data_IF_010291295235
#
_entry.id   IF_010291295235
#
_cell.length_a   1.000
_cell.length_b   1.000
_cell.length_c   1.000
_cell.angle_alpha   90.00
_cell.angle_beta   90.00
_cell.angle_gamma   90.00
#
_symmetry.space_group_name_H-M   'P 1'
#
loop_
_entity.id
_entity.type
_entity.pdbx_description
1 polymer ?
#
# COMPACT_ATOMS: atom_id res chain seq x y z
N UNK A 1 41.25 42.63 0.54
CA UNK A 1 41.25 41.41 0.72
C UNK A 1 40.80 40.75 1.86
N UNK A 2 39.43 40.48 1.93
CA UNK A 2 38.82 39.59 2.60
C UNK A 2 39.13 38.14 2.69
N UNK A 3 38.90 37.42 4.29
CA UNK A 3 39.47 36.65 4.57
C UNK A 3 38.18 35.66 4.41
N UNK A 4 38.68 34.67 3.96
CA UNK A 4 37.50 33.39 4.21
C UNK A 4 37.95 32.63 5.59
N UNK A 5 36.64 31.83 5.93
CA UNK A 5 37.09 30.98 7.04
C UNK A 5 36.63 29.59 6.91
N UNK A 6 38.10 28.99 6.98
CA UNK A 6 38.15 27.87 6.96
C UNK A 6 37.18 26.52 7.72
N UNK A 7 36.60 25.81 6.77
CA UNK A 7 35.52 24.80 7.31
C UNK A 7 36.43 23.69 7.94
N UNK A 8 36.33 23.18 9.38
CA UNK A 8 37.22 21.47 9.55
C UNK A 8 35.65 21.11 9.90
N UNK A 9 35.34 19.69 9.41
CA UNK A 9 34.75 18.58 9.52
C UNK A 9 34.85 18.04 10.76
N UNK A 10 34.06 18.18 11.42
CA UNK A 10 34.44 17.04 12.67
C UNK A 10 33.32 15.68 12.17
N UNK A 11 33.98 14.10 12.10
CA UNK A 11 33.26 13.26 12.33
C UNK A 11 32.68 12.70 13.61
N UNK A 12 31.07 12.66 13.96
CA UNK A 12 30.38 12.33 15.09
C UNK A 12 29.81 11.00 14.58
N UNK A 13 30.18 9.74 14.88
CA UNK A 13 30.29 8.65 15.04
C UNK A 13 29.30 8.20 16.06
N UNK A 14 28.43 8.34 16.54
CA UNK A 14 27.81 7.44 17.86
C UNK A 14 26.94 6.28 17.40
N UNK A 15 26.94 5.61 18.21
CA UNK A 15 26.51 4.10 17.66
C UNK A 15 24.38 3.96 18.25
N UNK A 16 23.70 3.43 17.48
CA UNK A 16 21.90 3.28 17.40
C UNK A 16 22.22 2.49 18.88
N UNK A 17 21.03 2.86 19.67
CA UNK A 17 20.59 1.38 20.42
C UNK A 17 19.91 0.58 20.11
N UNK A 18 20.12 -0.99 20.87
CA UNK A 18 19.85 -2.10 20.04
C UNK A 18 18.39 -1.83 20.92
N UNK A 19 17.09 -2.12 20.43
CA UNK A 19 15.84 -1.74 20.80
C UNK A 19 15.79 -3.72 20.82
N UNK A 20 15.69 -4.12 22.17
CA UNK A 20 15.23 -5.36 22.26
C UNK A 20 13.79 -5.68 22.30
N UNK A 21 13.19 -6.47 21.40
CA UNK A 21 11.75 -7.32 21.18
C UNK A 21 11.03 -8.08 22.36
N UNK A 22 10.34 -7.41 23.38
CA UNK A 22 10.08 -8.43 24.33
C UNK A 22 8.68 -8.76 23.44
N UNK A 23 8.36 -9.71 23.15
CA UNK A 23 7.14 -10.64 23.20
C UNK A 23 6.15 -10.70 24.14
N UNK A 24 5.03 -10.01 24.66
CA UNK A 24 4.54 -11.14 25.59
C UNK A 24 3.97 -12.25 25.04
N UNK A 25 4.02 -13.54 25.90
CA UNK A 25 4.13 -14.63 25.86
C UNK A 25 1.94 -14.53 26.11
N UNK A 26 1.16 -15.76 26.12
CA UNK A 26 0.03 -15.98 26.82
C UNK A 26 -1.06 -15.01 25.75
N UNK A 27 -2.13 -16.20 25.66
CA UNK A 27 -3.60 -15.54 24.93
C UNK A 27 -4.00 -16.72 24.92
N UNK A 28 -5.30 -16.56 26.25
CA UNK A 28 -5.92 -17.54 26.62
C UNK A 28 -7.04 -17.66 25.78
N UNK A 29 -7.32 -18.62 25.13
CA UNK A 29 -8.13 -19.39 24.45
C UNK A 29 -10.01 -19.64 25.07
N UNK A 30 -10.72 -18.74 24.46
CA UNK A 30 -11.76 -18.66 24.73
C UNK A 30 -13.03 -20.39 23.81
N UNK A 31 -13.64 -21.11 24.06
CA UNK A 31 -13.99 -22.17 23.11
C UNK A 31 -15.64 -21.89 22.43
N UNK A 32 -15.83 -22.72 20.93
CA UNK A 32 -17.09 -22.64 20.68
C UNK A 32 -17.12 -21.97 19.62
N UNK A 33 -16.90 -21.77 18.14
CA UNK A 33 -17.04 -21.69 16.78
C UNK A 33 -16.97 -23.15 15.85
N UNK A 34 -17.37 -24.30 16.03
CA UNK A 34 -17.02 -25.49 14.78
C UNK A 34 -17.83 -24.24 13.30
N UNK A 35 -16.64 -24.67 12.04
CA UNK A 35 -16.85 -24.44 10.77
C UNK A 35 -16.64 -25.72 10.13
N UNK A 36 -17.19 -26.65 10.11
CA UNK A 36 -17.14 -27.59 9.28
C UNK A 36 -16.72 -26.58 7.56
N UNK A 37 -15.83 -27.20 7.25
CA UNK A 37 -15.52 -27.41 5.81
C UNK A 37 -15.34 -28.80 5.37
N UNK A 38 -16.15 -29.07 4.18
CA UNK A 38 -16.02 -30.71 3.50
C UNK A 38 -15.01 -30.61 2.38
N UNK A 39 -14.11 -31.35 2.42
CA UNK A 39 -13.44 -31.98 1.39
C UNK A 39 -13.34 -31.51 0.55
N UNK A 40 -11.71 -31.58 0.27
CA UNK A 40 -11.06 -31.78 -0.88
C UNK A 40 -10.13 -32.51 -0.77
N UNK A 41 -9.88 -33.61 -1.81
CA UNK A 41 -9.04 -34.65 -1.64
C UNK A 41 -7.47 -34.09 -2.07
N UNK A 42 -7.09 -34.35 -1.04
CA UNK A 42 -5.59 -34.11 -1.44
C UNK A 42 -4.93 -35.11 -1.01
N UNK A 43 -4.22 -36.24 -1.97
CA UNK A 43 -3.80 -37.35 -2.14
C UNK A 43 -1.72 -36.95 -2.54
N UNK A 44 -1.41 -35.51 -2.10
CA UNK A 44 0.29 -35.38 -2.72
C UNK A 44 0.82 -35.34 -2.00
N UNK A 45 0.60 -35.48 0.24
CA UNK A 45 1.40 -34.95 1.15
C UNK A 45 2.64 -36.44 1.26
N UNK A 46 2.17 -37.65 0.51
CA UNK A 46 3.02 -38.76 1.48
C UNK A 46 4.29 -38.59 -0.18
N UNK A 47 4.16 -38.56 -1.17
CA UNK A 47 5.27 -38.19 -2.03
C UNK A 47 5.90 -37.21 -1.70
N UNK A 48 5.33 -36.17 -1.64
CA UNK A 48 6.23 -35.20 -1.32
C UNK A 48 7.07 -35.29 -0.06
N UNK A 49 6.66 -35.37 1.01
CA UNK A 49 7.84 -35.62 2.21
C UNK A 49 8.90 -36.71 2.19
N UNK A 50 8.58 -37.99 1.36
CA UNK A 50 9.34 -38.90 0.76
C UNK A 50 10.73 -38.40 0.10
N UNK A 51 10.75 -37.68 -0.61
CA UNK A 51 11.42 -36.47 -1.57
C UNK A 51 12.15 -35.77 -0.61
N UNK A 52 11.74 -34.42 -0.03
CA UNK A 52 12.07 -33.66 1.31
C UNK A 52 13.45 -34.76 2.16
N UNK A 53 12.62 -35.92 2.39
CA UNK A 53 13.67 -36.69 3.29
C UNK A 53 14.73 -37.41 2.61
N UNK A 54 14.63 -37.68 1.59
CA UNK A 54 15.58 -38.51 0.68
C UNK A 54 16.71 -37.48 0.77
N UNK A 55 15.96 -36.11 -0.08
CA UNK A 55 17.53 -34.80 -0.29
C UNK A 55 18.29 -34.58 1.10
N UNK A 56 17.13 -34.33 2.08
CA UNK A 56 17.99 -34.06 3.61
C UNK A 56 18.71 -35.43 4.26
N UNK A 57 18.26 -36.21 3.47
CA UNK A 57 19.64 -37.61 4.16
C UNK A 57 20.90 -37.46 3.36
N UNK A 58 20.25 -37.00 2.11
CA UNK A 58 21.61 -36.93 1.20
C UNK A 58 22.60 -35.42 1.23
N UNK A 59 22.12 -34.45 1.42
CA UNK A 59 22.77 -33.31 1.99
C UNK A 59 23.51 -33.47 3.14
N UNK A 60 22.69 -34.63 4.43
CA UNK A 60 23.28 -34.81 5.85
C UNK A 60 24.52 -35.86 6.19
N UNK A 61 24.57 -36.68 4.96
CA UNK A 61 25.67 -37.40 4.54
C UNK A 61 26.61 -37.13 3.77
N UNK A 62 26.98 -36.31 3.03
CA UNK A 62 28.08 -35.55 2.14
C UNK A 62 28.55 -35.18 3.18
N UNK A 63 27.92 -34.04 4.38
CA UNK A 63 29.28 -33.05 4.92
C UNK A 63 30.30 -33.87 5.53
N UNK A 64 29.81 -35.56 5.79
CA UNK A 64 30.87 -36.36 6.82
C UNK A 64 31.37 -37.47 6.24
N UNK A 65 31.37 -37.21 5.57
CA UNK A 65 32.21 -38.21 3.91
C UNK A 65 33.74 -37.40 3.74
N UNK A 66 34.97 -38.36 4.20
CA UNK A 66 36.14 -38.12 4.19
C UNK A 66 35.99 -38.01 2.65
N UNK A 67 37.01 -37.14 1.98
CA UNK A 67 37.45 -36.48 0.67
C UNK A 67 38.15 -38.10 0.09
N UNK A 68 37.99 -38.59 -0.52
CA UNK A 68 38.02 -40.17 -1.18
C UNK A 68 39.00 -39.37 -2.02
N UNK A 69 40.43 -40.12 -2.07
CA UNK A 69 41.03 -39.28 -2.84
C UNK A 69 40.93 -39.34 -4.32
N UNK A 70 39.74 -40.32 -4.65
CA UNK A 70 38.73 -40.68 -6.08
C UNK A 70 38.26 -39.01 -6.65
N UNK A 71 37.53 -37.85 -5.68
CA UNK A 71 37.40 -36.98 -5.73
C UNK A 71 38.13 -35.99 -6.57
N UNK A 72 39.04 -35.95 -6.05
CA UNK A 72 40.10 -34.92 -6.10
C UNK A 72 40.73 -35.17 -7.90
N UNK A 73 40.96 -36.43 -8.02
CA UNK A 73 41.18 -36.88 -9.52
C UNK A 73 40.34 -36.77 -10.57
N UNK A 74 39.07 -37.19 -10.19
CA UNK A 74 38.21 -37.05 -10.79
C UNK A 74 37.89 -34.93 -11.21
N UNK A 75 37.80 -34.12 -10.16
CA UNK A 75 37.94 -33.09 -10.44
C UNK A 75 39.02 -32.49 -11.31
N UNK A 76 40.22 -32.74 -10.71
CA UNK A 76 41.63 -32.48 -11.46
C UNK A 76 41.00 -33.02 -13.10
N UNK A 77 40.87 -33.93 -13.50
CA UNK A 77 40.64 -34.50 -15.34
C UNK A 77 39.41 -33.89 -15.43
N UNK A 78 38.43 -33.53 -14.87
CA UNK A 78 37.27 -32.78 -15.78
C UNK A 78 37.97 -31.43 -16.17
N UNK A 79 38.37 -30.34 -14.82
CA UNK A 79 39.26 -29.23 -15.45
C UNK A 79 39.78 -29.47 -16.56
N UNK A 80 40.74 -30.11 -16.53
CA UNK A 80 42.03 -30.26 -17.68
C UNK A 80 41.07 -31.19 -18.93
N UNK A 81 40.47 -31.48 -19.16
CA UNK A 81 39.63 -32.35 -20.36
C UNK A 81 37.93 -32.16 -19.96
N UNK A 82 37.40 -31.22 -20.29
CA UNK A 82 35.37 -31.08 -19.54
C UNK A 82 35.01 -32.18 -20.34
N UNK A 83 35.37 -31.89 -21.37
CA UNK A 83 34.31 -33.23 -22.74
C UNK A 83 34.57 -34.28 -22.22
N UNK A 84 35.75 -35.12 -21.16
CA UNK A 84 35.73 -36.53 -20.95
C UNK A 84 34.61 -36.97 -19.92
N UNK A 85 34.27 -35.79 -19.65
CA UNK A 85 33.17 -36.07 -18.23
C UNK A 85 31.73 -36.56 -18.53
N UNK A 86 31.78 -37.70 -18.06
CA UNK A 86 30.29 -38.61 -18.63
C UNK A 86 29.20 -37.30 -17.99
N UNK A 87 27.68 -38.32 -18.12
CA UNK A 87 26.49 -37.68 -17.46
C UNK A 87 26.69 -38.07 -15.70
N UNK A 88 27.01 -38.91 -15.66
CA UNK A 88 27.18 -38.82 -14.57
C UNK A 88 28.07 -38.85 -13.57
N UNK A 89 29.03 -38.25 -14.06
CA UNK A 89 30.25 -37.38 -13.47
C UNK A 89 29.76 -36.06 -13.37
N UNK A 90 29.46 -35.44 -14.51
CA UNK A 90 28.60 -34.11 -14.47
C UNK A 90 28.07 -33.93 -13.31
N UNK A 91 27.01 -34.87 -13.16
CA UNK A 91 26.27 -35.17 -12.04
C UNK A 91 26.45 -35.13 -10.69
N UNK A 92 27.54 -35.88 -10.49
CA UNK A 92 28.28 -35.88 -9.13
C UNK A 92 28.97 -34.54 -8.82
N UNK A 93 29.99 -34.15 -10.04
CA UNK A 93 30.37 -32.73 -9.35
C UNK A 93 29.17 -32.08 -8.97
N UNK A 94 28.20 -31.32 -10.18
CA UNK A 94 27.47 -30.42 -9.64
C UNK A 94 26.43 -30.93 -8.70
N UNK A 95 26.32 -32.29 -7.60
CA UNK A 95 25.48 -32.44 -6.81
C UNK A 95 24.22 -32.48 -7.13
N UNK A 96 24.40 -33.13 -8.72
CA UNK A 96 22.78 -33.27 -9.39
C UNK A 96 22.57 -34.94 -9.31
N UNK A 97 21.01 -35.89 -9.08
CA UNK A 97 20.78 -36.53 -8.93
C UNK A 97 21.26 -37.68 -10.18
N UNK A 98 21.66 -38.93 -9.85
CA UNK A 98 22.01 -39.74 -10.85
C UNK A 98 20.87 -39.18 -12.58
N UNK A 99 21.91 -39.63 -13.65
CA UNK A 99 20.96 -39.31 -14.95
C UNK A 99 19.58 -40.30 -14.96
N UNK A 100 19.28 -41.43 -15.10
CA UNK A 100 18.45 -41.90 -14.58
C UNK A 100 17.48 -41.07 -13.18
N UNK A 101 17.75 -41.04 -12.42
CA UNK A 101 16.40 -40.38 -11.33
C UNK A 101 16.44 -39.19 -12.14
N UNK A 102 17.16 -37.84 -12.45
CA UNK A 102 16.92 -36.89 -13.28
C UNK A 102 16.25 -37.18 -14.37
N UNK A 103 16.31 -37.77 -15.07
CA UNK A 103 15.39 -38.00 -16.02
C UNK A 103 14.08 -38.87 -15.88
N UNK A 104 13.85 -39.28 -14.58
CA UNK A 104 12.54 -39.96 -13.79
C UNK A 104 11.58 -38.63 -13.59
N UNK A 105 12.55 -37.84 -12.76
CA UNK A 105 12.10 -36.33 -12.05
C UNK A 105 11.60 -35.63 -13.02
N UNK A 106 11.96 -35.41 -14.22
CA UNK A 106 11.76 -34.81 -15.57
C UNK A 106 10.23 -35.23 -15.75
N UNK A 107 10.40 -36.24 -16.78
CA UNK A 107 9.01 -37.12 -16.86
C UNK A 107 7.90 -36.99 -16.08
N UNK A 108 8.50 -36.92 -14.91
CA UNK A 108 7.23 -36.79 -13.30
C UNK A 108 6.80 -35.29 -13.49
N UNK A 109 7.62 -34.55 -13.76
CA UNK A 109 7.08 -33.23 -13.79
C UNK A 109 6.38 -32.60 -14.99
N UNK A 110 6.94 -32.57 -16.48
CA UNK A 110 6.81 -32.22 -17.60
C UNK A 110 6.10 -33.41 -18.65
N UNK A 111 6.58 -34.88 -18.18
CA UNK A 111 5.97 -35.51 -19.37
C UNK A 111 7.04 -35.74 -20.10
N UNK A 112 8.50 -35.33 -19.94
CA UNK A 112 9.68 -35.54 -20.80
C UNK A 112 11.05 -35.95 -20.09
N UNK A 113 11.68 -36.37 -20.53
CA UNK A 113 13.10 -36.49 -20.07
C UNK A 113 14.33 -35.55 -20.19
N UNK A 114 15.11 -35.15 -19.76
CA UNK A 114 15.82 -33.60 -19.90
C UNK A 114 16.10 -33.70 -21.42
N UNK A 115 17.12 -34.75 -22.15
CA UNK A 115 16.92 -34.72 -23.44
C UNK A 115 15.66 -34.00 -24.31
N UNK A 116 14.81 -34.57 -24.36
CA UNK A 116 13.74 -34.13 -24.77
C UNK A 116 13.26 -32.54 -24.65
N UNK A 117 13.30 -32.23 -23.21
CA UNK A 117 13.14 -30.78 -22.66
C UNK A 117 14.39 -30.14 -23.73
N UNK A 118 15.64 -30.35 -23.65
CA UNK A 118 16.60 -29.17 -24.55
C UNK A 118 15.85 -29.43 -25.62
N UNK A 119 15.97 -30.42 -26.41
CA UNK A 119 15.56 -30.73 -27.74
C UNK A 119 13.81 -30.27 -27.96
N UNK A 120 13.40 -29.55 -27.11
CA UNK A 120 11.58 -29.05 -27.35
C UNK A 120 12.16 -27.43 -27.37
N UNK A 121 13.15 -27.27 -26.05
CA UNK A 121 13.28 -25.86 -25.74
C UNK A 121 14.30 -25.32 -27.22
N UNK A 122 14.77 -26.55 -27.83
CA UNK A 122 15.67 -25.48 -29.73
C UNK A 122 14.78 -25.86 -30.69
N UNK A 123 13.93 -26.76 -30.47
CA UNK A 123 12.95 -26.60 -31.75
C UNK A 123 11.73 -25.90 -31.74
N UNK A 124 10.74 -25.20 -30.00
CA UNK A 124 9.62 -24.76 -30.07
C UNK A 124 10.00 -24.37 -29.04
N UNK A 125 10.81 -22.87 -28.68
CA UNK A 125 11.15 -22.56 -27.40
C UNK A 125 9.91 -21.58 -26.74
N UNK A 126 8.95 -21.49 -27.07
CA UNK A 126 7.25 -20.57 -27.06
C UNK A 126 6.74 -21.19 -26.69
N UNK A 127 6.81 -23.10 -26.85
CA UNK A 127 6.07 -23.89 -26.46
C UNK A 127 6.33 -24.36 -24.47
N UNK A 128 7.20 -23.84 -24.05
CA UNK A 128 7.40 -24.26 -23.11
C UNK A 128 6.78 -23.64 -21.98
N UNK A 129 6.37 -24.47 -21.18
CA UNK A 129 5.82 -24.21 -19.66
C UNK A 129 6.84 -23.65 -18.78
N UNK A 130 6.01 -22.89 -17.75
CA UNK A 130 7.10 -22.37 -16.52
C UNK A 130 8.31 -23.46 -16.10
N UNK A 131 7.61 -24.82 -15.92
CA UNK A 131 8.15 -25.77 -15.17
C UNK A 131 9.19 -26.18 -15.70
N UNK A 132 8.87 -26.68 -17.63
CA UNK A 132 10.25 -27.06 -18.19
C UNK A 132 10.75 -26.03 -18.45
N UNK A 133 10.71 -24.49 -18.88
CA UNK A 133 11.62 -23.46 -18.97
C UNK A 133 12.33 -23.09 -17.86
N UNK A 134 11.99 -23.79 -16.56
CA UNK A 134 13.16 -23.65 -15.21
C UNK A 134 13.92 -24.69 -15.08
N UNK A 135 13.29 -26.09 -16.03
CA UNK A 135 14.15 -27.10 -15.53
C UNK A 135 15.36 -27.16 -16.67
N UNK A 136 15.09 -26.42 -17.84
CA UNK A 136 16.16 -26.35 -18.96
C UNK A 136 16.86 -25.71 -18.39
N UNK A 137 16.43 -23.94 -17.77
CA UNK A 137 17.50 -22.82 -17.52
C UNK A 137 18.40 -23.37 -16.22
N UNK A 138 17.50 -23.88 -15.17
CA UNK A 138 18.40 -24.06 -13.81
C UNK A 138 18.38 -25.45 -13.00
N UNK A 139 18.09 -26.31 -14.13
CA UNK A 139 18.22 -27.54 -13.60
C UNK A 139 16.59 -28.39 -12.63
N UNK A 140 16.58 -29.42 -13.00
CA UNK A 140 15.57 -29.97 -12.03
C UNK A 140 15.35 -30.03 -10.27
N UNK A 141 16.42 -29.71 -9.91
CA UNK A 141 16.11 -29.29 -8.13
C UNK A 141 16.09 -27.91 -7.89
N UNK A 142 16.36 -26.99 -8.85
CA UNK A 142 16.15 -25.58 -8.67
C UNK A 142 14.73 -25.37 -7.34
N UNK A 143 14.07 -26.02 -7.82
CA UNK A 143 12.45 -25.80 -6.59
C UNK A 143 12.57 -26.44 -5.18
N UNK A 144 14.05 -27.40 -5.07
CA UNK A 144 13.72 -27.90 -3.52
C UNK A 144 14.78 -26.85 -2.88
N UNK A 145 15.39 -25.81 -3.70
CA UNK A 145 15.99 -24.69 -3.55
C UNK A 145 15.51 -23.67 -2.73
N UNK A 146 13.73 -23.22 -3.59
CA UNK A 146 13.05 -22.52 -3.67
C UNK A 146 11.79 -22.59 -2.17
N UNK A 147 11.62 -23.80 -1.97
CA UNK A 147 11.34 -24.52 -1.35
C UNK A 147 11.87 -24.51 0.54
N UNK A 148 13.09 -24.32 0.40
CA UNK A 148 13.52 -24.47 1.80
C UNK A 148 13.23 -23.14 2.36
N UNK A 149 13.15 -23.08 3.79
CA UNK A 149 12.35 -22.00 4.61
C UNK A 149 13.76 -21.22 4.74
N UNK A 150 13.32 -19.93 4.85
CA UNK A 150 14.06 -19.20 5.41
C UNK A 150 15.54 -19.70 5.67
N UNK A 151 15.37 -19.58 7.54
CA UNK A 151 16.80 -19.94 8.08
C UNK A 151 17.83 -21.22 7.61
N UNK A 152 17.43 -21.97 6.21
CA UNK A 152 17.98 -23.11 5.82
C UNK A 152 18.37 -22.06 4.54
N UNK A 153 18.00 -21.37 3.77
CA UNK A 153 18.52 -20.36 2.97
C UNK A 153 19.45 -19.25 3.27
N UNK A 154 19.27 -18.60 4.98
CA UNK A 154 20.30 -18.16 5.32
C UNK A 154 21.72 -18.66 5.73
N UNK A 155 21.21 -20.25 6.48
CA UNK A 155 22.71 -20.91 6.38
C UNK A 155 23.57 -21.34 4.72
N UNK A 156 22.90 -21.81 4.12
CA UNK A 156 23.69 -21.71 2.77
C UNK A 156 24.29 -20.35 2.33
N UNK A 157 23.59 -19.56 2.35
CA UNK A 157 24.35 -17.88 2.00
C UNK A 157 25.08 -18.33 3.18
N UNK A 158 25.09 -18.14 4.38
CA UNK A 158 26.78 -18.13 5.10
C UNK A 158 27.77 -19.20 5.02
N UNK A 159 27.36 -20.61 4.55
CA UNK A 159 28.24 -21.57 3.75
C UNK A 159 29.01 -20.64 2.32
N UNK A 160 28.34 -19.82 1.76
CA UNK A 160 28.86 -19.69 0.06
C UNK A 160 30.00 -18.64 0.64
N UNK A 161 29.61 -17.96 2.17
CA UNK A 161 30.63 -16.58 2.59
C UNK A 161 31.74 -17.46 3.27
N UNK A 162 31.70 -18.52 3.64
CA UNK A 162 33.22 -19.06 4.07
C UNK A 162 34.02 -19.79 3.03
N UNK A 163 35.36 -19.57 3.54
CA UNK A 163 36.47 -19.92 2.27
C UNK A 163 36.04 -21.48 2.12
N UNK A 164 35.96 -21.45 0.69
CA UNK A 164 35.71 -23.32 0.27
C UNK A 164 37.09 -23.57 0.27
N UNK A 165 36.56 -24.99 1.14
CA UNK A 165 37.86 -26.11 1.14
C UNK A 165 38.39 -26.64 0.42
N UNK A 166 39.75 -26.68 -0.13
CA UNK A 166 40.84 -26.98 -0.91
C UNK A 166 39.75 -27.91 -2.31
N UNK A 167 39.57 -29.32 -1.50
CA UNK A 167 38.07 -29.59 -2.52
C UNK A 167 36.99 -29.02 -3.18
N UNK A 168 36.43 -28.46 -2.49
CA UNK A 168 35.07 -27.46 -2.97
C UNK A 168 35.48 -26.50 -3.89
N UNK A 169 36.72 -25.60 -3.71
CA UNK A 169 37.47 -25.19 -4.80
C UNK A 169 37.91 -25.62 -5.76
N UNK A 170 38.19 -26.46 -5.98
CA UNK A 170 38.15 -27.73 -7.06
C UNK A 170 37.64 -28.15 -7.81
N UNK A 171 36.11 -28.50 -7.11
CA UNK A 171 34.81 -28.81 -7.40
C UNK A 171 34.21 -27.70 -8.27
N UNK A 172 34.25 -26.50 -7.53
CA UNK A 172 33.30 -25.54 -8.29
C UNK A 172 34.06 -24.62 -9.80
N UNK A 173 35.81 -25.28 -9.75
CA UNK A 173 36.36 -24.93 -10.79
C UNK A 173 35.98 -25.82 -12.17
N UNK A 174 35.68 -27.45 -11.72
CA UNK A 174 35.22 -28.28 -12.60
C UNK A 174 33.87 -27.94 -12.93
N UNK A 175 33.02 -27.53 -11.97
CA UNK A 175 31.82 -27.01 -12.79
C UNK A 175 31.99 -26.12 -13.68
N UNK A 176 32.84 -24.92 -13.27
CA UNK A 176 33.02 -24.08 -14.28
C UNK A 176 33.37 -24.62 -15.58
N UNK A 177 34.47 -25.27 -15.72
CA UNK A 177 34.70 -25.79 -16.57
C UNK A 177 33.83 -26.74 -17.62
N UNK A 178 32.99 -27.18 -16.81
CA UNK A 178 31.40 -28.46 -17.26
C UNK A 178 30.80 -26.98 -17.73
N UNK A 179 30.29 -26.29 -17.48
CA UNK A 179 29.43 -24.95 -17.79
C UNK A 179 30.15 -24.42 -19.24
N UNK A 180 31.72 -24.13 -18.89
CA UNK A 180 31.84 -23.69 -20.46
C UNK A 180 32.02 -24.47 -21.90
N UNK A 181 32.57 -26.05 -21.22
CA UNK A 181 32.42 -26.63 -22.40
C UNK A 181 30.95 -27.47 -22.99
N UNK A 182 30.29 -27.01 -22.21
CA UNK A 182 28.72 -27.66 -22.77
C UNK A 182 28.67 -27.14 -24.61
N UNK A 183 27.90 -27.87 -24.97
CA UNK A 183 27.80 -28.00 -26.59
C UNK A 183 26.73 -26.12 -26.51
N UNK A 184 27.12 -26.11 -28.14
CA UNK A 184 26.42 -24.85 -28.78
C UNK A 184 24.97 -24.93 -28.74
N UNK A 185 24.14 -26.05 -28.57
CA UNK A 185 22.95 -26.48 -28.77
C UNK A 185 22.31 -26.46 -27.14
N UNK A 186 22.97 -26.96 -25.99
CA UNK A 186 22.81 -26.76 -24.85
C UNK A 186 22.66 -25.75 -24.49
N UNK A 187 23.54 -24.71 -24.57
CA UNK A 187 23.75 -23.23 -24.44
C UNK A 187 22.44 -22.62 -25.37
N UNK A 188 21.95 -22.89 -26.50
CA UNK A 188 21.11 -22.31 -27.34
C UNK A 188 19.80 -22.64 -26.65
N UNK A 189 19.46 -24.05 -25.86
CA UNK A 189 18.45 -24.27 -25.38
C UNK A 189 18.36 -23.34 -23.78
N UNK A 190 19.34 -23.45 -23.00
CA UNK A 190 19.45 -23.01 -21.46
C UNK A 190 19.25 -21.54 -21.78
N UNK A 191 20.07 -20.79 -22.63
CA UNK A 191 19.00 -18.90 -23.09
C UNK A 191 17.67 -19.36 -23.68
N UNK A 192 17.29 -19.94 -24.63
CA UNK A 192 16.08 -19.77 -24.87
C UNK A 192 14.93 -20.22 -23.85
N UNK A 193 15.70 -21.12 -23.00
CA UNK A 193 14.62 -21.35 -21.74
C UNK A 193 15.16 -20.02 -20.91
N UNK A 194 15.48 -19.93 -20.53
CA UNK A 194 16.38 -18.65 -19.27
C UNK A 194 15.22 -17.28 -19.59
N UNK A 195 15.27 -17.15 -21.11
CA UNK A 195 14.27 -16.25 -21.33
C UNK A 195 12.78 -16.11 -21.44
N UNK A 196 12.61 -17.55 -21.67
CA UNK A 196 11.14 -17.90 -21.56
C UNK A 196 10.51 -17.94 -20.18
N UNK A 197 11.21 -19.10 -19.15
CA UNK A 197 11.05 -18.69 -17.62
C UNK A 197 11.04 -17.07 -17.18
N UNK A 198 12.11 -16.33 -17.06
CA UNK A 198 12.22 -14.56 -16.71
C UNK A 198 10.81 -14.45 -17.06
N UNK A 199 10.16 -14.47 -18.25
CA UNK A 199 9.22 -13.90 -18.72
C UNK A 199 7.92 -14.15 -18.03
N UNK A 200 7.70 -15.71 -17.93
CA UNK A 200 6.47 -16.38 -17.31
C UNK A 200 6.71 -15.89 -15.93
N UNK A 201 8.13 -15.65 -14.97
CA UNK A 201 8.19 -15.68 -13.64
C UNK A 201 7.76 -14.33 -13.34
N UNK A 202 7.90 -13.40 -14.17
CA UNK A 202 7.58 -11.74 -14.02
C UNK A 202 6.22 -11.77 -13.96
N UNK A 203 5.45 -12.34 -14.87
CA UNK A 203 3.85 -12.54 -15.26
C UNK A 203 3.26 -13.53 -13.88
N UNK A 204 3.93 -14.07 -13.24
CA UNK A 204 3.33 -15.11 -12.29
C UNK A 204 3.38 -14.18 -11.23
N UNK A 205 4.96 -13.52 -11.10
CA UNK A 205 5.02 -12.57 -9.67
C UNK A 205 4.40 -11.34 -9.76
N UNK A 206 3.60 -10.29 -11.37
CA UNK A 206 2.73 -9.39 -11.05
C UNK A 206 1.37 -10.35 -11.09
N UNK A 207 0.91 -11.29 -10.81
CA UNK A 207 -0.22 -11.78 -10.57
C UNK A 207 0.08 -11.91 -8.95
N UNK A 208 0.44 -12.25 -8.68
CA UNK A 208 0.93 -12.39 -6.69
C UNK A 208 1.07 -10.94 -6.25
N UNK A 209 1.83 -9.76 -6.71
CA UNK A 209 2.08 -8.87 -6.44
C UNK A 209 0.23 -8.04 -6.25
N UNK A 210 -0.50 -8.32 -7.63
CA UNK A 210 -1.61 -7.83 -7.54
C UNK A 210 -2.82 -8.59 -6.61
N UNK A 211 -2.48 -10.03 -6.17
CA UNK A 211 -3.13 -10.30 -5.19
C UNK A 211 -2.97 -10.11 -3.74
N UNK A 212 -1.82 -9.76 -3.68
CA UNK A 212 -1.44 -9.43 -1.98
C UNK A 212 -1.69 -7.85 -2.52
N UNK A 213 -1.59 -6.97 -3.24
CA UNK A 213 -2.20 -5.76 -2.96
C UNK A 213 -3.55 -5.98 -2.44
N UNK A 214 -4.35 -6.60 -3.63
CA UNK A 214 -6.44 -6.97 -3.04
C UNK A 214 -6.36 -7.22 -1.71
N UNK A 215 -5.59 -8.23 -1.42
CA UNK A 215 -5.76 -8.99 0.40
C UNK A 215 -5.32 -7.46 0.93
N UNK A 216 -4.56 -6.79 0.62
CA UNK A 216 -3.65 -5.59 1.62
C UNK A 216 -4.83 -4.36 1.36
N UNK A 217 -4.99 -4.24 0.54
CA UNK A 217 -6.26 -3.33 0.39
C UNK A 217 -7.71 -3.57 0.98
N UNK A 218 -8.52 -4.52 1.37
CA UNK A 218 -9.53 -5.62 1.60
C UNK A 218 -8.77 -5.48 3.80
N UNK A 219 -7.74 -6.35 3.86
CA UNK A 219 -7.35 -5.96 5.33
C UNK A 219 -7.28 -3.88 5.53
N UNK A 220 -7.04 -3.05 4.69
CA UNK A 220 -6.82 -1.73 4.77
C UNK A 220 -8.23 -1.25 4.89
N UNK A 221 -9.36 -1.73 4.47
CA UNK A 221 -10.65 -1.90 4.41
C UNK A 221 -11.18 -2.01 5.46
N UNK A 222 -11.29 -3.50 6.07
CA UNK A 222 -11.09 -3.91 7.46
C UNK A 222 -10.84 -3.18 8.25
N UNK A 223 -9.44 -2.81 8.20
CA UNK A 223 -8.92 -1.98 9.60
C UNK A 223 -8.88 -0.38 9.35
N UNK A 224 -10.32 0.03 8.42
CA UNK A 224 -10.14 1.21 8.23
C UNK A 224 -11.00 2.24 9.12
N UNK A 225 -11.06 3.56 9.85
CA UNK A 225 -12.21 4.39 10.22
C UNK A 225 -13.62 4.12 9.75
N UNK A 226 -14.51 4.62 10.72
CA UNK A 226 -15.95 4.15 10.40
C UNK A 226 -16.36 4.94 9.22
N UNK A 227 -15.65 6.36 9.21
CA UNK A 227 -16.18 7.23 8.34
C UNK A 227 -15.40 6.91 7.25
N UNK A 228 -14.05 6.84 6.73
CA UNK A 228 -13.75 6.13 5.69
C UNK A 228 -14.57 5.06 4.68
N UNK A 229 -14.81 4.29 5.46
CA UNK A 229 -15.46 2.65 5.10
C UNK A 229 -17.03 3.51 4.55
N UNK A 230 -17.73 4.10 5.39
CA UNK A 230 -18.83 4.73 5.24
C UNK A 230 -18.72 5.45 3.42
N UNK A 231 -17.54 6.66 3.59
CA UNK A 231 -17.44 7.00 2.37
C UNK A 231 -17.24 6.01 1.10
N UNK A 232 -16.53 5.20 1.34
CA UNK A 232 -15.86 4.17 -0.43
C UNK A 232 -17.48 3.77 -0.39
N UNK A 233 -17.83 2.74 0.67
CA UNK A 233 -19.73 2.36 0.63
C UNK A 233 -20.22 3.37 -0.27
N UNK A 234 -20.49 4.65 -0.04
CA UNK A 234 -21.23 5.56 -0.48
C UNK A 234 -20.89 5.78 -1.86
N UNK A 235 -19.47 5.76 -2.06
CA UNK A 235 -19.37 5.54 -3.79
C UNK A 235 -19.51 5.04 -4.68
N UNK A 236 -19.30 3.20 -3.94
CA UNK A 236 -19.91 2.62 -4.89
C UNK A 236 -21.68 2.59 -4.95
N UNK A 237 -22.64 2.41 -3.79
CA UNK A 237 -23.37 2.64 -3.70
C UNK A 237 -23.97 3.76 -4.60
N UNK A 238 -23.54 5.16 -4.95
CA UNK A 238 -24.03 6.13 -5.62
C UNK A 238 -23.64 5.69 -7.04
N UNK A 239 -22.69 4.79 -7.05
CA UNK A 239 -21.69 4.68 -8.77
C UNK A 239 -21.31 6.17 -8.52
N UNK A 240 -20.51 7.03 -7.58
CA UNK A 240 -19.54 8.17 -7.43
C UNK A 240 -18.18 8.07 -7.83
N UNK A 241 -17.82 8.49 -8.78
CA UNK A 241 -16.13 8.27 -9.18
C UNK A 241 -15.12 9.11 -7.55
N UNK A 242 -15.59 10.24 -7.17
CA UNK A 242 -14.91 10.96 -6.61
C UNK A 242 -15.97 11.71 -5.56
N UNK A 243 -15.03 12.24 -4.03
CA UNK A 243 -15.24 12.22 -3.13
C UNK A 243 -14.83 14.43 -2.47
N UNK A 244 -15.56 14.98 -1.64
CA UNK A 244 -14.82 15.77 -1.19
C UNK A 244 -15.63 17.63 -1.04
N UNK A 245 -15.19 18.32 -1.36
CA UNK A 245 -15.72 19.91 -0.94
C UNK A 245 -16.09 20.78 -2.33
N UNK A 246 -16.73 21.63 -2.38
CA UNK A 246 -16.57 22.73 -3.09
C UNK A 246 -15.76 23.51 -2.30
N UNK A 247 -14.71 24.24 -2.71
CA UNK A 247 -14.25 25.78 -1.72
C UNK A 247 -14.49 27.00 -2.60
N UNK A 248 -14.96 28.26 -2.61
CA UNK A 248 -15.19 29.46 -2.93
C UNK A 248 -13.66 30.46 -2.53
N UNK A 249 -13.30 30.53 -3.69
CA UNK A 249 -12.65 31.72 -2.96
C UNK A 249 -13.58 32.85 -3.10
N UNK A 250 -13.39 33.98 -2.08
CA UNK A 250 -14.10 35.04 -1.99
C UNK A 250 -13.00 36.12 -1.15
N UNK A 251 -11.39 35.97 -1.57
CA UNK A 251 -10.71 36.92 -1.14
C UNK A 251 -9.03 37.39 -2.23
N UNK A 252 -8.86 38.46 -2.29
CA UNK A 252 -7.40 38.88 -2.84
C UNK A 252 -8.05 38.91 -4.27
N UNK A 253 -8.76 39.27 -4.94
CA UNK A 253 -8.80 39.47 -6.49
C UNK A 253 -8.54 40.45 -6.50
N UNK A 254 -8.25 40.88 -7.52
CA UNK A 254 -8.00 42.42 -7.52
C UNK A 254 -6.53 42.94 -6.79
N UNK A 255 -5.81 41.83 -5.89
CA UNK A 255 -4.33 42.06 -5.82
C UNK A 255 -3.42 41.61 -6.57
N UNK A 256 -3.71 41.78 -8.01
CA UNK A 256 -2.62 41.53 -8.63
C UNK A 256 -2.16 40.33 -8.99
N UNK A 257 -0.66 39.84 -8.93
CA UNK A 257 0.12 38.60 -9.01
C UNK A 257 0.28 38.05 -7.82
N UNK A 258 0.10 39.18 -6.52
CA UNK A 258 0.73 38.67 -4.67
C UNK A 258 -0.91 37.86 -4.57
N UNK A 259 -1.91 38.47 -5.00
CA UNK A 259 -3.53 37.75 -4.37
C UNK A 259 -3.55 36.22 -5.34
N UNK A 260 -3.04 36.51 -6.53
CA UNK A 260 -3.28 34.70 -6.54
C UNK A 260 -2.16 33.72 -6.64
N UNK A 261 -0.86 34.33 -6.44
CA UNK A 261 0.40 33.50 -5.71
C UNK A 261 -0.15 33.29 -4.29
N UNK A 262 -0.82 33.73 -3.38
CA UNK A 262 -1.27 33.57 -2.14
C UNK A 262 -2.33 32.53 -2.64
N UNK A 263 -3.30 32.77 -3.00
CA UNK A 263 -4.47 31.61 -3.54
C UNK A 263 -3.70 30.13 -4.10
N UNK A 264 -2.65 30.42 -4.70
CA UNK A 264 -1.98 29.13 -5.15
C UNK A 264 -1.13 28.39 -3.81
N UNK A 265 -0.71 29.29 -3.04
CA UNK A 265 0.25 28.52 -1.86
C UNK A 265 -1.03 28.16 -0.73
N UNK A 266 -2.29 29.07 -0.66
CA UNK A 266 -3.38 28.01 -0.15
C UNK A 266 -3.74 26.79 -0.54
N UNK A 267 -4.23 26.85 -2.16
CA UNK A 267 -4.89 25.56 -2.60
C UNK A 267 -3.39 24.28 -2.42
N UNK A 268 -2.19 24.49 -2.50
CA UNK A 268 -1.12 24.20 -2.41
C UNK A 268 -1.13 23.05 -0.95
N UNK A 269 -1.43 24.32 0.16
CA UNK A 269 -1.46 23.73 1.38
C UNK A 269 -2.72 22.79 1.42
N UNK A 270 -3.83 22.80 1.51
CA UNK A 270 -4.68 22.43 1.07
C UNK A 270 -4.77 20.89 0.66
N UNK A 271 -4.18 20.70 -0.59
CA UNK A 271 -3.73 19.06 -1.23
C UNK A 271 -3.05 18.86 -0.38
N UNK A 272 -1.86 19.42 0.17
CA UNK A 272 -0.95 18.81 1.02
C UNK A 272 -1.40 18.38 2.07
N UNK A 273 -2.11 19.10 2.93
CA UNK A 273 -2.87 18.69 3.94
C UNK A 273 -3.97 17.82 3.68
N UNK A 274 -4.88 17.55 2.77
CA UNK A 274 -5.74 16.60 2.53
C UNK A 274 -5.14 15.27 2.12
N UNK A 275 -4.27 15.40 1.51
CA UNK A 275 -3.37 14.31 0.98
C UNK A 275 -2.64 13.79 2.69
N UNK A 276 -1.92 14.15 3.25
CA UNK A 276 -1.31 13.58 4.65
C UNK A 276 -2.60 13.57 5.92
N UNK A 277 -3.57 13.73 5.67
CA UNK A 277 -4.85 13.54 6.12
C UNK A 277 -5.63 12.54 5.78
N UNK A 278 -5.49 11.94 4.75
CA UNK A 278 -6.52 10.40 4.24
C UNK A 278 -5.33 9.66 4.22
N UNK A 279 -4.14 9.86 3.35
CA UNK A 279 -3.08 8.40 3.74
C UNK A 279 -2.79 8.46 5.10
N UNK A 280 -2.49 8.88 6.40
CA UNK A 280 -2.46 8.16 7.14
C UNK A 280 -3.26 7.22 7.98
N UNK A 281 -4.74 7.20 7.44
CA UNK A 281 -5.52 5.73 7.44
C UNK A 281 -4.81 4.60 6.85
N UNK A 282 -5.47 3.20 7.53
CA UNK A 282 -5.24 2.66 6.56
C UNK A 282 -6.10 1.99 5.30
N UNK A 283 -7.13 3.03 5.56
CA UNK A 283 -8.18 3.04 3.96
C UNK A 283 -7.56 4.28 3.32
N UNK A 284 -6.66 5.00 3.73
CA UNK A 284 -6.50 6.49 3.40
C UNK A 284 -5.80 6.24 1.34
N UNK A 285 -5.05 5.12 1.40
CA UNK A 285 -4.91 4.89 -0.44
C UNK A 285 -6.21 4.34 -1.20
N UNK A 286 -7.07 4.07 -0.28
CA UNK A 286 -8.28 3.76 -1.88
C UNK A 286 -8.90 5.02 -1.71
N UNK A 287 -9.19 5.58 -0.75
CA UNK A 287 -9.80 6.93 -0.52
C UNK A 287 -9.18 7.83 -1.23
N UNK A 288 -7.96 7.99 -1.20
CA UNK A 288 -7.05 9.26 -1.76
C UNK A 288 -7.46 9.44 -3.40
N UNK A 289 -6.92 8.89 -4.13
CA UNK A 289 -7.44 8.80 -5.22
C UNK A 289 -8.59 9.23 -6.03
N UNK A 290 -9.63 8.94 -5.11
CA UNK A 290 -10.93 9.79 -5.61
C UNK A 290 -11.37 10.95 -4.46
N UNK A 291 -10.62 11.80 -4.06
CA UNK A 291 -10.52 12.77 -3.44
C UNK A 291 -10.36 13.93 -4.85
N UNK A 292 -11.54 14.88 -4.56
CA UNK A 292 -11.28 16.16 -5.29
C UNK A 292 -12.02 17.66 -4.77
N UNK A 293 -11.38 18.25 -4.88
CA UNK A 293 -11.79 20.02 -3.95
C UNK A 293 -12.10 20.96 -5.79
N UNK A 294 -13.41 21.00 -5.45
CA UNK A 294 -13.91 22.19 -6.58
C UNK A 294 -13.50 23.31 -6.44
N UNK A 295 -12.51 23.71 -6.54
CA UNK A 295 -12.19 25.31 -6.56
C UNK A 295 -13.30 26.27 -6.98
N UNK A 296 -14.01 27.34 -6.75
CA UNK A 296 -14.83 28.16 -7.46
C UNK A 296 -14.08 29.49 -7.71
N UNK A 297 -13.41 30.18 -8.74
CA UNK A 297 -12.90 31.12 -8.78
C UNK A 297 -13.37 32.03 -9.52
N UNK A 298 -14.57 32.77 -9.32
CA UNK A 298 -14.85 34.00 -10.07
C UNK A 298 -15.09 35.18 -9.13
N UNK A 299 -14.65 36.31 -9.78
CA UNK A 299 -14.12 37.21 -9.14
C UNK A 299 -15.68 38.48 -8.58
N UNK A 300 -16.57 37.71 -9.36
CA UNK A 300 -18.06 38.26 -9.06
C UNK A 300 -18.22 38.04 -7.57
N UNK A 301 -17.29 37.14 -6.66
CA UNK A 301 -17.74 36.21 -5.42
C UNK A 301 -16.66 36.72 -4.57
N UNK A 302 -15.85 37.91 -5.27
CA UNK A 302 -14.91 38.95 -3.95
C UNK A 302 -15.64 39.85 -2.98
N UNK A 303 -15.29 38.63 -2.07
CA UNK A 303 -16.15 39.38 -0.40
C UNK A 303 -17.85 39.28 -0.85
N UNK A 304 -17.86 38.47 -0.98
CA UNK A 304 -19.97 38.02 -1.58
C UNK A 304 -20.14 37.56 -0.04
N UNK A 305 -21.61 37.83 -0.03
CA UNK A 305 -22.22 37.34 1.54
C UNK A 305 -22.31 35.91 1.43
N UNK A 306 -22.65 35.37 2.47
CA UNK A 306 -23.02 34.64 2.22
C UNK A 306 -24.45 33.33 1.86
N UNK A 307 -25.18 34.36 1.75
CA UNK A 307 -26.93 34.56 1.10
C UNK A 307 -26.28 34.50 -0.70
N UNK A 308 -25.08 35.04 -1.31
CA UNK A 308 -24.80 35.05 -2.42
C UNK A 308 -23.82 33.46 -2.63
N UNK A 309 -23.19 33.16 -1.80
CA UNK A 309 -22.55 32.14 -1.76
C UNK A 309 -23.59 30.98 -1.94
N UNK A 310 -24.72 30.92 -0.94
CA UNK A 310 -25.60 29.62 -0.58
C UNK A 310 -26.32 29.78 -1.87
N UNK A 311 -27.00 30.70 -2.95
CA UNK A 311 -27.55 31.00 -4.10
C UNK A 311 -26.70 30.09 -5.16
N UNK A 312 -25.84 30.38 -5.53
CA UNK A 312 -24.22 30.04 -6.21
C UNK A 312 -23.89 28.67 -6.17
N UNK A 313 -23.98 28.28 -4.96
CA UNK A 313 -23.69 26.38 -4.49
C UNK A 313 -24.87 25.64 -4.75
N UNK A 314 -26.53 26.35 -4.75
CA UNK A 314 -27.47 25.25 -5.03
C UNK A 314 -27.90 25.38 -6.27
N UNK A 315 -27.19 27.09 -7.37
CA UNK A 315 -27.34 26.50 -8.62
C UNK A 315 -26.26 25.68 -9.11
N UNK A 316 -25.00 25.29 -8.76
CA UNK A 316 -23.92 24.16 -8.83
C UNK A 316 -24.60 22.81 -8.86
N UNK A 317 -25.09 22.52 -7.36
CA UNK A 317 -25.74 21.46 -6.58
C UNK A 317 -27.17 21.14 -7.70
N UNK A 318 -27.79 21.98 -8.13
CA UNK A 318 -29.16 20.95 -8.88
C UNK A 318 -28.92 21.68 -10.16
N UNK A 319 -27.75 21.98 -10.64
CA UNK A 319 -27.87 22.15 -12.32
C UNK A 319 -28.30 22.95 -12.88
N UNK A 320 -29.27 24.52 -12.28
CA UNK A 320 -30.18 25.46 -12.42
C UNK A 320 -29.03 26.65 -13.80
N UNK A 321 -29.91 27.01 -14.34
CA UNK A 321 -29.07 27.94 -15.60
C UNK A 321 -27.48 27.23 -16.41
N UNK A 322 -27.86 26.03 -16.74
CA UNK A 322 -26.50 25.73 -17.68
C UNK A 322 -25.28 25.80 -17.38
N UNK A 323 -25.15 25.65 -16.00
CA UNK A 323 -23.69 25.81 -15.15
C UNK A 323 -23.28 24.31 -14.92
N UNK A 324 -21.61 24.59 -14.79
CA UNK A 324 -21.07 23.59 -14.42
C UNK A 324 -21.22 22.70 -13.20
N UNK A 325 -22.30 21.39 -13.33
CA UNK A 325 -22.93 20.37 -12.48
C UNK A 325 -21.68 20.08 -11.70
N UNK A 326 -22.31 19.90 -10.19
CA UNK A 326 -21.19 18.79 -9.04
C UNK A 326 -21.10 17.66 -9.35
N UNK A 327 -19.50 17.25 -9.84
CA UNK A 327 -19.42 15.64 -9.67
C UNK A 327 -20.54 15.16 -8.91
N UNK A 328 -20.60 13.86 -9.13
CA UNK A 328 -21.40 13.07 -8.60
C UNK A 328 -20.14 12.59 -7.06
N UNK A 329 -20.98 12.81 -5.80
CA UNK A 329 -20.28 12.24 -4.70
C UNK A 329 -19.49 13.43 -3.82
N UNK A 330 -19.48 14.76 -4.68
CA UNK A 330 -18.64 15.92 -4.24
C UNK A 330 -19.62 16.12 -3.08
N UNK A 331 -19.99 16.71 -1.99
CA UNK A 331 -20.81 17.23 -0.81
C UNK A 331 -21.54 18.17 -1.05
N UNK A 332 -22.80 18.04 -0.97
CA UNK A 332 -23.75 18.93 -1.18
C UNK A 332 -24.24 19.40 0.21
N UNK A 333 -23.94 18.86 1.08
CA UNK A 333 -24.75 19.63 2.86
C UNK A 333 -23.94 20.94 3.33
N UNK A 334 -22.68 20.62 2.30
CA UNK A 334 -21.93 21.68 3.05
C UNK A 334 -20.75 22.17 1.98
N UNK A 335 -20.63 23.68 1.89
CA UNK A 335 -19.28 24.17 1.43
C UNK A 335 -18.48 24.78 2.00
N UNK A 336 -17.14 25.08 1.55
CA UNK A 336 -16.08 25.65 2.33
C UNK A 336 -16.37 27.11 1.32
N UNK A 337 -15.58 28.56 2.36
CA UNK A 337 -15.14 29.83 1.90
C UNK A 337 -13.77 29.77 2.20
N UNK A 338 -12.86 30.27 1.64
CA UNK A 338 -11.70 30.82 1.72
C UNK A 338 -11.80 32.16 1.72
N UNK A 339 -11.57 32.88 2.45
CA UNK A 339 -11.94 34.11 2.58
C UNK A 339 -10.43 35.00 2.27
N UNK A 340 -10.11 36.36 2.34
CA UNK A 340 -8.99 36.92 2.38
C UNK A 340 -7.83 36.75 3.42
N UNK A 341 -8.34 36.58 4.94
CA UNK A 341 -7.44 35.86 6.30
C UNK A 341 -7.58 34.52 5.98
N UNK A 342 -8.17 33.94 5.21
CA UNK A 342 -7.86 32.18 5.46
C UNK A 342 -6.36 32.09 4.35
N UNK A 343 -6.79 33.01 3.17
CA UNK A 343 -5.71 32.80 1.93
C UNK A 343 -4.19 33.50 2.36
N UNK A 344 -4.04 34.35 3.21
CA UNK A 344 -2.98 35.29 3.40
C UNK A 344 -2.78 34.58 4.64
N UNK A 345 -3.47 33.56 5.18
CA UNK A 345 -2.81 33.01 6.77
C UNK A 345 -1.00 32.58 6.52
N UNK A 346 -0.37 33.16 7.36
CA UNK A 346 0.90 33.00 7.52
C UNK A 346 1.30 31.23 7.84
N UNK A 347 0.15 31.05 8.51
CA UNK A 347 -0.02 29.15 8.82
C UNK A 347 0.33 28.41 7.34
N UNK A 348 -0.13 29.03 6.38
CA UNK A 348 -0.27 28.26 4.81
C UNK A 348 1.35 27.98 4.22
N UNK A 349 1.94 28.86 5.13
CA UNK A 349 3.17 28.67 4.60
C UNK A 349 4.44 27.82 5.76
N UNK A 350 3.51 27.14 6.47
CA UNK A 350 4.74 26.63 7.65
C UNK A 350 4.58 25.29 7.59
N UNK A 351 5.06 24.01 7.21
CA UNK A 351 5.22 22.76 7.42
C UNK A 351 4.07 22.54 8.24
N UNK A 352 3.04 21.71 7.78
CA UNK A 352 2.07 21.20 9.00
C UNK A 352 1.99 19.57 8.78
N UNK A 353 1.96 19.12 10.13
CA UNK A 353 1.95 17.57 9.67
C UNK A 353 1.17 17.13 10.87
N UNK A 354 -0.23 16.63 10.28
CA UNK A 354 -1.01 16.39 10.97
C UNK A 354 -0.91 14.98 12.64
N UNK A 355 -0.93 15.23 13.54
CA UNK A 355 -0.23 14.02 14.55
C UNK A 355 -2.25 13.55 14.40
N UNK A 356 -2.20 12.41 15.07
CA UNK A 356 -3.28 11.56 15.06
C UNK A 356 -3.17 10.79 16.57
N UNK A 357 -4.36 11.47 17.06
CA UNK A 357 -4.17 9.78 18.85
C UNK A 357 -4.92 9.58 18.41
N UNK A 358 -4.63 7.99 18.76
CA UNK A 358 -4.69 6.73 18.46
C UNK A 358 -6.59 6.57 19.55
N UNK A 359 -6.05 7.28 20.34
CA UNK A 359 -7.02 7.04 21.42
C UNK A 359 -8.51 7.90 21.30
N UNK A 360 -8.21 8.43 20.15
CA UNK A 360 -9.43 9.50 19.84
C UNK A 360 -9.85 9.44 18.54
N UNK A 361 -9.17 8.37 17.53
CA UNK A 361 -9.61 8.08 16.46
C UNK A 361 -9.46 9.28 15.56
N UNK A 362 -8.85 10.67 15.37
CA UNK A 362 -9.10 12.20 15.01
C UNK A 362 -7.69 12.74 15.16
N UNK A 363 -7.62 13.82 14.25
CA UNK A 363 -6.50 14.69 14.40
C UNK A 363 -6.52 15.29 15.53
N UNK A 364 -5.25 14.97 16.17
CA UNK A 364 -4.52 15.95 17.29
C UNK A 364 -3.85 17.62 16.73
N UNK A 365 -4.88 18.39 17.19
CA UNK A 365 -3.89 19.72 17.30
C UNK A 365 -3.70 20.63 18.00
N UNK A 366 -2.32 20.54 18.26
CA UNK A 366 -2.08 21.64 19.37
C UNK A 366 -1.76 23.20 19.35
N UNK A 367 -2.36 23.87 20.36
CA UNK A 367 -2.26 25.02 20.50
C UNK A 367 -1.13 26.19 19.34
N UNK A 368 -0.06 25.63 19.38
CA UNK A 368 1.27 26.10 18.48
C UNK A 368 1.22 25.51 17.31
N UNK A 369 0.22 24.63 16.63
CA UNK A 369 0.01 24.53 15.24
C UNK A 369 0.34 25.15 14.69
N UNK A 370 0.65 25.64 13.48
CA UNK A 370 0.30 26.71 12.65
C UNK A 370 -1.07 25.91 11.30
N UNK A 371 -2.01 26.30 11.99
CA UNK A 371 -3.62 25.73 11.32
C UNK A 371 -4.20 27.00 10.54
N UNK A 372 -4.29 26.82 9.41
CA UNK A 372 -5.13 27.34 8.68
C UNK A 372 -6.74 27.13 9.25
N UNK A 373 -7.59 28.40 9.42
CA UNK A 373 -8.97 28.27 9.57
C UNK A 373 -9.52 28.42 8.52
N UNK A 374 -10.53 27.60 8.07
CA UNK A 374 -11.47 27.81 6.64
C UNK A 374 -13.36 27.88 7.17
N UNK A 375 -13.59 28.46 6.41
CA UNK A 375 -15.33 28.71 6.83
C UNK A 375 -15.92 27.62 6.16
N UNK A 376 -17.00 26.77 6.76
CA UNK A 376 -17.74 25.68 6.41
C UNK A 376 -19.42 26.40 6.85
N UNK A 377 -19.70 26.55 5.75
CA UNK A 377 -21.36 27.26 5.63
C UNK A 377 -22.16 26.13 4.68
N UNK A 378 -23.27 25.96 5.87
CA UNK A 378 -24.91 25.23 5.14
C UNK A 378 -25.36 25.82 4.38
N UNK A 379 -25.50 24.89 2.91
CA UNK A 379 -26.10 25.77 1.93
C UNK A 379 -27.95 26.20 2.31
N UNK A 380 -28.37 25.29 2.32
CA UNK A 380 -29.75 25.22 2.60
C UNK A 380 -30.53 26.18 4.42
N UNK A 381 -29.12 26.52 4.61
CA UNK A 381 -29.71 27.24 6.12
C UNK A 381 -30.30 28.71 5.62
N UNK A 382 -32.07 29.05 6.45
CA UNK A 382 -32.56 30.18 6.27
C UNK A 382 -33.51 29.89 5.39
N UNK A 383 -33.77 28.43 4.79
CA UNK A 383 -34.64 27.84 3.54
C UNK A 383 -35.99 27.41 4.75
N UNK A 384 -37.01 28.42 4.54
CA UNK A 384 -38.56 28.09 5.13
C UNK A 384 -39.27 27.14 4.98
N UNK A 385 -38.99 26.32 3.80
CA UNK A 385 -39.94 25.62 2.96
C UNK A 385 -39.81 23.92 3.19
N UNK A 386 -38.93 23.74 4.41
CA UNK A 386 -38.66 22.35 4.84
C UNK A 386 -39.91 21.97 6.02
N UNK A 387 -40.64 20.87 5.67
CA UNK A 387 -42.37 20.51 5.93
C UNK A 387 -41.72 20.11 7.30
N UNK A 388 -41.02 19.90 8.16
CA UNK A 388 -40.66 19.45 9.57
C UNK A 388 -40.01 20.82 10.75
N UNK A 389 -40.56 22.13 10.31
CA UNK A 389 -40.13 22.65 10.81
C UNK A 389 -40.42 23.04 12.38
N UNK A 390 -41.27 21.92 12.78
CA UNK A 390 -41.94 22.41 14.48
C UNK A 390 -40.78 22.68 15.54
N UNK A 391 -39.57 21.79 15.54
CA UNK A 391 -38.60 22.25 16.47
C UNK A 391 -38.13 23.38 16.23
N UNK A 392 -37.91 24.28 16.63
CA UNK A 392 -37.08 25.89 16.13
C UNK A 392 -36.68 26.12 17.46
N UNK A 393 -36.08 25.14 18.46
CA UNK A 393 -35.91 25.74 20.24
C UNK A 393 -34.38 25.75 20.16
N UNK A 394 -33.64 24.98 19.65
CA UNK A 394 -31.84 24.75 20.05
C UNK A 394 -30.77 25.34 19.27
N UNK A 395 -30.86 26.44 18.03
CA UNK A 395 -29.92 27.06 17.33
C UNK A 395 -30.07 28.95 17.32
N UNK A 396 -30.81 29.33 18.52
CA UNK A 396 -30.70 30.82 18.20
C UNK A 396 -29.60 31.52 18.63
N UNK A 397 -29.29 32.25 17.09
CA UNK A 397 -28.04 32.94 16.82
C UNK A 397 -26.74 32.12 15.77
N UNK A 398 -27.55 30.93 15.85
CA UNK A 398 -26.72 30.05 14.41
C UNK A 398 -26.60 31.04 13.13
N UNK A 399 -25.39 31.05 12.45
CA UNK A 399 -25.64 31.98 11.35
C UNK A 399 -25.55 31.12 10.21
N UNK A 400 -26.18 30.09 10.10
CA UNK A 400 -25.27 28.66 9.13
C UNK A 400 -23.99 28.39 8.78
N UNK A 401 -23.08 28.89 9.83
CA UNK A 401 -21.66 29.13 8.70
C UNK A 401 -20.59 28.36 10.76
N UNK A 402 -19.18 27.93 10.15
CA UNK A 402 -18.78 27.75 11.23
C UNK A 402 -17.56 28.07 10.51
N UNK A 403 -16.68 28.36 11.57
CA UNK A 403 -15.13 28.71 11.60
C UNK A 403 -14.56 27.14 12.23
N UNK A 404 -13.64 26.05 11.15
CA UNK A 404 -12.64 24.42 11.13
C UNK A 404 -11.51 24.74 10.63
N UNK A 405 -10.66 24.27 11.30
CA UNK A 405 -9.59 24.48 11.55
C UNK A 405 -9.59 23.20 10.03
N UNK A 406 -8.54 23.63 9.68
CA UNK A 406 -8.52 23.32 7.90
C UNK A 406 -8.52 21.07 8.16
N UNK A 407 -7.36 20.71 8.83
CA UNK A 407 -7.07 19.41 9.06
C UNK A 407 -8.24 19.02 9.17
N UNK A 408 -9.29 19.29 10.28
CA UNK A 408 -10.52 18.71 10.97
C UNK A 408 -11.68 18.53 9.16
N UNK A 409 -11.56 19.53 8.25
CA UNK A 409 -12.64 19.23 7.45
C UNK A 409 -12.33 17.50 6.75
N UNK A 410 -11.15 17.22 6.50
CA UNK A 410 -11.05 15.62 5.76
C UNK A 410 -11.30 14.53 6.68
N UNK A 411 -11.80 14.93 8.34
CA UNK A 411 -11.98 13.71 8.73
C UNK A 411 -13.97 14.03 9.55
N UNK A 412 -13.74 14.99 10.35
CA UNK A 412 -14.85 15.35 11.64
C UNK A 412 -16.07 15.79 10.49
N UNK A 413 -15.39 17.23 9.49
CA UNK A 413 -16.70 17.70 9.11
C UNK A 413 -17.11 17.02 7.76
N UNK A 414 -16.35 16.56 6.70
CA UNK A 414 -16.59 15.14 6.42
C UNK A 414 -17.70 14.03 6.83
N UNK A 415 -17.36 13.52 8.50
CA UNK A 415 -17.92 12.28 8.79
C UNK A 415 -19.68 13.14 9.06
N UNK A 416 -19.42 14.37 9.69
CA UNK A 416 -20.84 15.06 9.96
C UNK A 416 -22.00 15.46 8.93
N UNK A 417 -21.03 15.83 7.72
CA UNK A 417 -21.81 16.21 6.61
C UNK A 417 -22.54 14.96 6.22
N UNK A 418 -21.40 13.60 5.58
CA UNK A 418 -22.23 12.78 5.48
C UNK A 418 -23.65 12.09 6.45
N UNK A 419 -23.71 11.62 7.66
CA UNK A 419 -24.06 11.80 7.85
C UNK A 419 -25.72 12.62 8.31
N UNK A 420 -25.37 13.84 7.88
CA UNK A 420 -26.50 14.84 7.53
C UNK A 420 -26.81 14.87 6.78
N UNK A 421 -26.45 14.06 5.12
CA UNK A 421 -27.21 14.07 3.99
C UNK A 421 -27.16 12.12 3.57
N UNK A 422 -27.32 11.05 4.43
CA UNK A 422 -27.52 9.63 4.64
C UNK A 422 -28.36 9.64 5.73
N UNK A 423 -28.82 10.43 7.13
CA UNK A 423 -28.85 9.89 8.32
C UNK A 423 -28.61 9.02 8.83
N UNK A 424 -28.12 8.91 10.23
CA UNK A 424 -27.72 7.99 10.88
C UNK A 424 -27.80 6.50 10.69
N UNK A 425 -28.44 6.07 9.38
CA UNK A 425 -28.75 4.84 8.95
C UNK A 425 -29.60 4.48 10.26
N UNK A 426 -30.07 4.88 10.46
CA UNK A 426 -31.44 4.82 11.65
C UNK A 426 -32.92 5.32 10.41
N UNK A 427 -33.56 4.54 10.31
CA UNK A 427 -34.55 4.97 9.37
C UNK A 427 -35.26 6.11 10.54
N UNK A 428 -35.58 7.11 9.83
CA UNK A 428 -36.29 8.13 10.55
C UNK A 428 -35.02 9.53 11.72
N UNK A 429 -33.78 9.07 11.34
CA UNK A 429 -32.89 9.64 11.57
C UNK A 429 -32.64 11.31 11.05
N UNK A 430 -33.21 12.34 11.92
CA UNK A 430 -33.22 13.74 11.35
C UNK A 430 -32.12 14.48 10.41
N UNK A 431 -32.04 14.50 9.51
CA UNK A 431 -30.82 15.25 8.44
C UNK A 431 -30.31 16.60 9.67
N UNK A 432 -31.06 16.89 10.14
CA UNK A 432 -30.57 17.92 10.77
C UNK A 432 -29.40 18.15 12.59
N UNK A 433 -29.17 16.65 12.19
CA UNK A 433 -28.63 16.21 13.50
C UNK A 433 -27.10 17.04 13.03
N UNK A 434 -26.96 16.40 11.90
CA UNK A 434 -25.03 16.95 11.35
C UNK A 434 -25.04 19.02 11.46
N UNK A 435 -25.67 19.30 11.15
CA UNK A 435 -25.39 21.12 11.38
C UNK A 435 -25.87 21.72 12.83
N UNK A 436 -26.74 20.77 13.70
CA UNK A 436 -26.66 20.60 15.23
C UNK A 436 -25.68 20.48 15.92
N UNK A 437 -24.89 19.23 15.41
CA UNK A 437 -23.29 18.37 15.94
C UNK A 437 -22.51 20.12 15.51
N UNK A 438 -22.22 20.12 14.15
CA UNK A 438 -21.68 21.43 14.03
C UNK A 438 -21.45 22.67 14.76
N UNK A 439 -23.05 23.31 14.84
CA UNK A 439 -23.35 24.26 15.80
C UNK A 439 -22.63 24.02 17.71
N UNK A 440 -23.38 23.30 17.71
CA UNK A 440 -23.21 22.34 19.41
C UNK A 440 -21.67 22.25 19.70
N UNK A 441 -20.98 22.02 18.70
CA UNK A 441 -19.04 21.43 18.75
C UNK A 441 -18.30 23.00 18.39
N UNK A 442 -19.16 24.24 17.51
CA UNK A 442 -18.51 25.33 17.02
C UNK A 442 -18.94 26.40 17.77
N UNK A 443 -20.00 26.66 18.93
CA UNK A 443 -20.38 27.42 19.93
C UNK A 443 -19.56 28.02 20.56
N UNK A 444 -18.43 27.44 21.30
CA UNK A 444 -17.12 27.55 21.96
C UNK A 444 -15.83 27.20 21.08
N UNK A 445 -15.30 28.15 20.27
CA UNK A 445 -14.15 28.54 19.77
C UNK A 445 -13.08 28.00 20.71
N UNK A 446 -13.31 28.23 21.81
CA UNK A 446 -11.89 28.06 22.85
C UNK A 446 -11.61 26.58 23.46
N UNK A 447 -12.80 25.83 23.11
CA UNK A 447 -13.04 23.93 23.25
C UNK A 447 -12.44 23.38 22.08
N UNK A 448 -12.27 24.04 21.57
CA UNK A 448 -11.37 23.59 20.14
C UNK A 448 -9.72 23.47 20.70
N UNK A 449 -9.41 23.60 20.72
CA UNK A 449 -7.74 23.80 21.50
C UNK A 449 -7.36 22.52 22.30
N UNK A 450 -9.03 22.19 22.98
CA UNK A 450 -8.67 20.64 24.25
C UNK A 450 -9.45 19.71 23.81
N UNK A 451 -8.76 19.01 23.26
CA UNK A 451 -9.07 17.23 23.15
C UNK A 451 -10.22 16.84 23.32
N UNK A 452 -11.11 16.13 21.84
CA UNK A 452 -12.01 15.72 21.61
C UNK A 452 -12.09 14.40 22.30
N UNK A 453 -13.35 13.75 22.71
CA UNK A 453 -13.75 12.26 22.73
C UNK A 453 -14.98 11.87 21.89
N UNK A 454 -14.88 10.82 20.80
CA UNK A 454 -15.82 10.63 19.76
C UNK A 454 -16.64 9.71 21.06
N UNK A 455 -16.10 8.73 21.59
CA UNK A 455 -16.80 7.63 22.55
C UNK A 455 -17.26 8.34 23.45
N UNK A 456 -17.55 9.27 24.36
CA UNK A 456 -18.63 10.13 24.35
C UNK A 456 -20.17 10.07 24.03
N UNK A 457 -20.57 8.64 23.83
CA UNK A 457 -21.86 9.44 23.60
C UNK A 457 -22.29 9.99 24.04
N UNK A 458 -22.50 11.66 23.85
CA UNK A 458 -23.47 12.59 24.18
C UNK A 458 -24.88 11.92 24.24
N UNK A 459 -25.16 10.82 25.09
CA UNK A 459 -26.16 11.30 25.61
C UNK A 459 -27.15 12.29 26.16
N UNK A 460 -27.83 12.59 24.94
CA UNK A 460 -28.72 13.68 24.86
C UNK A 460 -29.66 13.44 26.29
N UNK A 461 -29.81 14.76 27.55
CA UNK A 461 -30.74 14.96 28.59
C UNK A 461 -31.02 16.02 27.64
#
# INVERSE_FOLDING_TARGET
MSLLPSFTLRSLTSPLPRRTRRYPTSLTLLPGVSIKTENSPIGEGTAFNAHRLSYQKAIKMDALRPAEEHDETLYLRVIASPQSATRAERNFIQQLPSPEEEDQMCVAKTGLTLTELVAKALATPDDLTFVEAKIVSLGILHDAFDNVGFDEREKRYDLRYMEPSPLQALQNKAIEAIHQARGEDEKKAGISASKIWTALDKIESDKQYESWRQARAARRLKAGTRWMKTILQGLEEEGAECWGFVVFRTGCYGAGEEGDAAWQRFRDYFDKLAKATVLHWNSGPLLWPKFRAVFVEDEALDSASNEQLRERFREMRDGRNGGDHLPKGIRTSCFLVADRATIKSEAAQAPYVPRYSSNVGQIHIMPEDPVVYIRAVDPDYGVKERPDAEEHVEMTGFQGKATVALPRVFDWLHLVCFNAEHGDGIPGADQRKGWRAIYVQTKAPEAWERNWDPSGGVLYA
#
